data_IF_225666412706
#
_entry.id   IF_225666412706
#
_cell.length_a   1.000
_cell.length_b   1.000
_cell.length_c   1.000
_cell.angle_alpha   90.00
_cell.angle_beta   90.00
_cell.angle_gamma   90.00
#
_symmetry.space_group_name_H-M   'P 1'
#
loop_
_entity.id
_entity.type
_entity.pdbx_description
1 polymer ?
#
# COMPACT_ATOMS: atom_id res chain seq x y z
N UNK A 1 -38.09 23.56 19.29
CA UNK A 1 -36.90 23.82 20.04
C UNK A 1 -35.82 23.62 19.03
N UNK A 2 -35.21 24.82 18.81
CA UNK A 2 -34.20 25.01 17.06
C UNK A 2 -32.74 24.97 17.84
N UNK A 3 -32.28 23.90 16.95
CA UNK A 3 -30.75 23.93 17.15
C UNK A 3 -29.90 24.64 16.40
N UNK A 4 -28.82 25.49 16.45
CA UNK A 4 -28.32 26.18 15.89
C UNK A 4 -27.36 25.57 14.79
N UNK A 5 -27.10 25.58 13.67
CA UNK A 5 -26.24 25.40 12.60
C UNK A 5 -25.27 26.40 12.66
N UNK A 6 -23.98 26.13 12.84
CA UNK A 6 -22.95 27.03 13.18
C UNK A 6 -22.35 26.88 11.96
N UNK A 7 -22.21 27.41 10.78
CA UNK A 7 -21.35 27.09 9.55
C UNK A 7 -20.05 28.21 9.89
N UNK A 8 -19.23 27.58 9.71
CA UNK A 8 -17.77 27.81 9.68
C UNK A 8 -17.60 28.53 8.33
N UNK A 9 -17.40 29.48 8.11
CA UNK A 9 -16.69 29.98 7.19
C UNK A 9 -15.42 30.27 7.02
N UNK A 10 -14.43 29.13 6.49
CA UNK A 10 -12.63 29.55 5.98
C UNK A 10 -12.97 30.66 4.70
N UNK A 11 -12.17 31.78 5.55
CA UNK A 11 -11.68 32.76 4.62
C UNK A 11 -10.77 32.19 3.72
N UNK A 12 -10.76 31.98 2.26
CA UNK A 12 -9.58 32.09 1.28
C UNK A 12 -8.81 33.65 1.48
N UNK A 13 -7.69 33.07 2.32
CA UNK A 13 -6.22 34.04 1.71
C UNK A 13 -5.55 33.89 0.80
N UNK A 14 -6.02 34.38 -0.32
CA UNK A 14 -4.83 34.81 -1.79
C UNK A 14 -3.97 35.71 -0.72
N UNK A 15 -2.68 35.84 -0.78
CA UNK A 15 -1.58 36.38 -1.21
C UNK A 15 -0.08 36.18 -1.98
N UNK A 16 0.13 37.27 -2.62
CA UNK A 16 0.55 37.31 -3.95
C UNK A 16 2.17 37.14 -3.92
N UNK A 17 2.53 36.37 -4.81
CA UNK A 17 4.68 36.76 -5.75
C UNK A 17 5.62 37.63 -4.21
N UNK A 18 6.39 36.10 -4.53
CA UNK A 18 7.61 36.71 -4.53
C UNK A 18 8.81 36.57 -5.92
N UNK A 19 9.29 37.59 -5.72
CA UNK A 19 10.01 37.53 -7.56
C UNK A 19 11.26 36.51 -7.47
N UNK A 20 11.43 36.00 -8.80
CA UNK A 20 12.82 35.60 -9.39
C UNK A 20 14.05 36.46 -9.46
N UNK A 21 15.03 35.99 -8.40
CA UNK A 21 16.29 36.50 -8.51
C UNK A 21 16.74 35.37 -9.52
N UNK A 22 17.31 36.21 -10.60
CA UNK A 22 18.20 35.59 -11.93
C UNK A 22 19.33 35.79 -11.42
N UNK A 23 20.59 34.52 -10.81
CA UNK A 23 21.89 35.09 -10.58
C UNK A 23 23.29 34.34 -11.53
N UNK A 24 22.86 34.89 -12.86
CA UNK A 24 23.82 34.27 -13.85
C UNK A 24 25.35 34.45 -13.40
N UNK A 25 26.06 33.50 -12.97
CA UNK A 25 27.61 33.44 -13.02
C UNK A 25 28.20 32.87 -14.42
N UNK A 26 28.17 34.40 -14.97
CA UNK A 26 29.53 33.27 -16.29
C UNK A 26 30.82 32.73 -15.54
N UNK A 27 31.05 31.68 -16.04
CA UNK A 27 32.43 30.98 -15.83
C UNK A 27 33.03 30.69 -16.97
N UNK A 28 33.12 31.41 -17.96
CA UNK A 28 34.38 31.23 -18.94
C UNK A 28 35.66 30.69 -18.34
N UNK A 29 36.07 29.15 -18.66
CA UNK A 29 37.49 28.93 -18.62
C UNK A 29 37.74 28.15 -19.52
N UNK A 30 38.37 27.92 -20.65
CA UNK A 30 38.46 26.89 -21.23
C UNK A 30 39.54 25.66 -21.08
N UNK A 31 39.20 24.57 -21.36
CA UNK A 31 39.91 23.41 -21.38
C UNK A 31 39.58 22.39 -22.16
N UNK A 32 39.99 22.26 -23.11
CA UNK A 32 40.39 21.70 -24.62
C UNK A 32 41.62 20.78 -24.10
N UNK A 33 40.88 19.73 -23.38
CA UNK A 33 42.14 18.14 -23.28
C UNK A 33 41.30 17.49 -24.74
N UNK A 34 42.50 17.14 -25.65
CA UNK A 34 42.50 16.08 -26.63
C UNK A 34 42.30 14.59 -26.39
N UNK A 35 42.18 13.45 -27.08
CA UNK A 35 41.74 12.33 -26.38
C UNK A 35 42.82 11.38 -26.47
N UNK A 36 43.17 11.21 -25.48
CA UNK A 36 44.69 9.89 -25.36
C UNK A 36 43.35 8.59 -25.40
N UNK A 37 44.01 8.02 -26.64
CA UNK A 37 43.78 6.31 -26.92
C UNK A 37 44.55 5.69 -26.17
N UNK A 38 43.75 5.45 -25.20
CA UNK A 38 43.21 3.95 -24.47
C UNK A 38 43.05 2.47 -25.11
N UNK A 39 43.86 2.20 -25.87
CA UNK A 39 43.93 1.08 -25.82
C UNK A 39 43.17 -0.16 -25.38
N UNK A 40 42.45 -0.79 -26.40
CA UNK A 40 41.17 -1.78 -26.15
C UNK A 40 42.09 -3.17 -25.94
N UNK A 41 42.64 -3.28 -25.09
CA UNK A 41 42.58 -5.01 -24.20
C UNK A 41 41.46 -5.54 -23.76
N UNK A 42 40.50 -6.38 -24.30
CA UNK A 42 39.66 -6.88 -23.44
C UNK A 42 40.25 -8.48 -22.86
N UNK A 43 40.21 -8.16 -21.73
CA UNK A 43 40.62 -9.40 -20.98
C UNK A 43 39.14 -10.71 -21.92
N UNK A 44 39.57 -11.85 -22.25
CA UNK A 44 38.52 -12.56 -22.65
C UNK A 44 38.05 -13.65 -21.09
N UNK A 45 36.93 -13.41 -20.92
CA UNK A 45 36.49 -14.19 -19.13
C UNK A 45 36.64 -15.56 -20.03
N UNK A 46 37.16 -16.32 -19.38
CA UNK A 46 37.23 -17.77 -19.22
C UNK A 46 36.25 -18.24 -18.24
N UNK A 47 35.03 -18.57 -18.81
CA UNK A 47 33.70 -19.39 -18.78
C UNK A 47 34.24 -20.26 -18.28
N UNK A 48 34.61 -20.79 -17.28
CA UNK A 48 34.50 -21.72 -16.05
C UNK A 48 34.04 -21.68 -14.75
N UNK A 49 33.32 -21.25 -14.91
CA UNK A 49 32.32 -21.58 -13.31
C UNK A 49 31.62 -22.88 -13.65
N UNK A 50 32.00 -23.93 -12.66
CA UNK A 50 30.95 -24.70 -12.41
C UNK A 50 29.57 -24.46 -11.80
N UNK A 51 28.52 -24.93 -12.39
CA UNK A 51 27.40 -24.53 -11.90
C UNK A 51 27.48 -25.73 -11.06
N UNK A 52 26.57 -24.71 -9.57
CA UNK A 52 26.88 -25.75 -8.32
C UNK A 52 25.41 -27.27 -8.88
N UNK A 53 25.37 -27.84 -7.96
CA UNK A 53 24.43 -29.19 -8.32
C UNK A 53 23.02 -28.58 -8.45
N UNK A 54 22.70 -28.81 -8.97
CA UNK A 54 20.94 -28.54 -9.22
C UNK A 54 20.32 -29.77 -8.22
N UNK A 55 20.39 -29.12 -6.77
CA UNK A 55 19.24 -30.06 -5.82
C UNK A 55 18.05 -29.96 -6.34
N UNK A 56 17.45 -31.25 -6.83
CA UNK A 56 16.44 -31.70 -7.53
C UNK A 56 15.56 -31.93 -6.02
N UNK A 57 14.94 -31.24 -6.17
CA UNK A 57 13.65 -31.38 -5.23
C UNK A 57 12.41 -32.43 -5.70
N UNK A 58 12.76 -33.74 -5.24
CA UNK A 58 11.69 -34.35 -5.68
C UNK A 58 10.52 -33.96 -4.70
N UNK A 59 9.27 -33.45 -5.21
CA UNK A 59 8.27 -32.87 -4.96
C UNK A 59 7.52 -34.22 -4.78
N UNK A 60 7.60 -34.49 -3.66
CA UNK A 60 6.32 -35.66 -3.18
C UNK A 60 5.20 -35.50 -3.05
N UNK A 61 4.31 -36.16 -3.62
CA UNK A 61 3.01 -36.12 -4.64
C UNK A 61 2.10 -35.65 -2.92
N UNK A 62 1.42 -34.47 -3.14
CA UNK A 62 0.76 -34.56 -1.53
C UNK A 62 -0.73 -35.51 -1.25
N UNK A 63 -0.19 -36.01 -0.34
CA UNK A 63 -0.88 -37.13 0.35
C UNK A 63 -2.33 -37.19 -0.35
N UNK A 64 -2.98 -38.14 -0.49
CA UNK A 64 -4.81 -38.05 -1.01
C UNK A 64 -5.50 -37.30 -0.10
N UNK A 65 -6.26 -36.39 -0.26
CA UNK A 65 -7.20 -35.95 0.37
C UNK A 65 -8.03 -36.72 0.39
N UNK A 66 -8.87 -36.60 1.81
CA UNK A 66 -9.66 -38.21 1.89
C UNK A 66 -11.55 -37.38 1.82
N UNK A 67 -11.38 -37.14 0.20
CA UNK A 67 -13.17 -37.52 -0.11
C UNK A 67 -13.82 -38.06 0.70
N UNK A 68 -13.96 -37.65 2.24
CA UNK A 68 -15.48 -38.31 2.98
C UNK A 68 -16.87 -38.20 1.97
N UNK A 69 -17.26 -38.92 1.08
CA UNK A 69 -18.60 -39.25 0.97
C UNK A 69 -19.24 -39.72 1.96
N UNK A 70 -20.41 -39.10 2.49
CA UNK A 70 -21.49 -40.02 3.18
C UNK A 70 -22.87 -39.25 2.74
N UNK A 71 -23.42 -40.47 1.74
CA UNK A 71 -24.67 -39.90 1.33
C UNK A 71 -25.96 -40.39 1.95
N UNK A 72 -26.85 -39.59 2.57
CA UNK A 72 -28.17 -40.06 2.22
C UNK A 72 -29.14 -38.74 2.60
N UNK A 73 -30.02 -38.26 1.99
CA UNK A 73 -31.11 -39.24 1.29
C UNK A 73 -32.44 -38.81 2.53
N UNK A 74 -33.13 -38.03 2.56
CA UNK A 74 -34.75 -37.94 3.06
C UNK A 74 -35.83 -37.28 2.12
N UNK A 75 -36.46 -37.52 1.34
CA UNK A 75 -37.26 -36.93 1.08
C UNK A 75 -38.82 -37.12 2.30
N UNK A 76 -38.95 -35.84 2.54
CA UNK A 76 -39.72 -35.49 3.36
C UNK A 76 -41.10 -34.46 2.59
N UNK A 77 -42.11 -35.18 2.22
CA UNK A 77 -43.34 -33.94 2.01
C UNK A 77 -44.07 -33.54 3.04
N UNK A 78 -43.79 -32.40 3.39
CA UNK A 78 -44.26 -31.93 4.45
C UNK A 78 -45.59 -30.88 4.21
N UNK A 79 -46.84 -30.98 4.75
CA UNK A 79 -47.89 -29.92 4.68
C UNK A 79 -48.15 -28.76 5.28
N UNK A 80 -48.76 -27.60 4.79
CA UNK A 80 -48.73 -26.50 5.36
C UNK A 80 -49.14 -26.03 6.73
N UNK A 81 -48.52 -25.03 6.94
CA UNK A 81 -48.75 -24.42 8.38
C UNK A 81 -48.37 -22.98 8.35
N UNK A 82 -49.71 -21.97 8.23
CA UNK A 82 -49.78 -20.71 8.22
C UNK A 82 -49.10 -20.33 9.35
N UNK A 83 -48.45 -19.63 9.69
CA UNK A 83 -47.67 -19.31 10.87
C UNK A 83 -47.46 -18.05 11.13
N UNK A 84 -48.43 -17.18 12.27
CA UNK A 84 -48.43 -15.91 12.63
C UNK A 84 -47.10 -15.00 12.91
N UNK A 85 -47.19 -13.87 12.49
CA UNK A 85 -46.48 -12.64 12.69
C UNK A 85 -45.60 -12.69 13.63
N UNK A 86 -44.77 -13.29 13.90
CA UNK A 86 -43.70 -13.02 15.29
C UNK A 86 -42.91 -11.53 15.01
N UNK A 87 -43.61 -10.83 16.28
CA UNK A 87 -42.55 -9.61 16.24
C UNK A 87 -41.38 -9.74 16.42
N UNK A 88 -40.58 -9.28 15.02
CA UNK A 88 -38.74 -9.99 15.22
C UNK A 88 -38.13 -9.25 16.13
N UNK A 89 -37.73 -9.92 17.87
CA UNK A 89 -37.08 -9.50 18.47
C UNK A 89 -35.42 -9.19 17.78
N UNK A 90 -35.55 -7.66 17.62
CA UNK A 90 -34.12 -7.02 16.99
C UNK A 90 -32.79 -7.39 17.61
N UNK A 91 -32.05 -8.21 17.47
CA UNK A 91 -30.75 -9.13 17.85
C UNK A 91 -30.34 -7.56 18.26
N UNK A 92 -29.63 -7.46 18.87
CA UNK A 92 -28.81 -6.26 19.36
C UNK A 92 -27.39 -7.07 18.88
N UNK A 93 -26.59 -6.02 17.98
CA UNK A 93 -25.85 -6.91 16.84
C UNK A 93 -24.62 -6.78 17.87
N UNK A 94 -24.01 -8.46 18.10
CA UNK A 94 -23.05 -8.71 19.07
C UNK A 94 -22.04 -7.55 18.50
N UNK A 95 -21.50 -6.16 19.53
CA UNK A 95 -20.21 -5.35 18.94
C UNK A 95 -19.24 -5.68 19.16
N UNK A 96 -19.08 -7.06 19.71
CA UNK A 96 -17.88 -8.00 19.66
C UNK A 96 -17.10 -7.72 21.47
N UNK A 97 -16.29 -8.49 21.48
CA UNK A 97 -15.44 -7.93 22.92
C UNK A 97 -14.95 -6.79 22.87
N UNK A 98 -14.95 -5.76 23.54
CA UNK A 98 -14.04 -4.32 23.27
C UNK A 98 -12.59 -4.95 23.14
N UNK A 99 -11.21 -4.34 22.11
CA UNK A 99 -10.33 -4.72 22.26
C UNK A 99 -8.96 -2.83 22.43
N UNK A 100 -8.08 -3.16 22.70
CA UNK A 100 -6.92 -2.13 22.81
C UNK A 100 -6.47 -2.15 21.29
N UNK A 101 -6.75 -0.60 21.25
CA UNK A 101 -6.83 -0.18 20.22
C UNK A 101 -5.67 0.10 19.19
N UNK A 102 -4.36 -0.11 20.12
CA UNK A 102 -2.86 -0.12 20.15
C UNK A 102 -2.28 -0.93 19.30
N UNK A 103 -0.78 -0.31 18.81
CA UNK A 103 -0.64 -1.01 17.44
C UNK A 103 0.68 -1.89 18.00
N UNK A 104 0.08 -3.55 17.85
CA UNK A 104 0.72 -4.46 17.60
C UNK A 104 2.18 -4.92 17.34
N UNK A 105 2.86 -3.69 16.11
CA UNK A 105 4.09 -3.35 15.49
C UNK A 105 4.80 -2.02 15.42
N UNK A 106 5.72 -2.25 15.55
CA UNK A 106 6.15 -0.94 15.35
C UNK A 106 6.80 -0.63 13.70
N UNK A 107 7.06 0.36 13.33
CA UNK A 107 7.55 0.95 11.67
C UNK A 107 8.83 -0.34 11.36
N UNK A 108 9.95 -0.57 11.76
CA UNK A 108 10.86 -1.64 12.01
C UNK A 108 10.71 -2.75 11.73
N UNK A 109 9.06 -3.07 12.65
CA UNK A 109 8.54 -4.34 12.15
C UNK A 109 7.32 -4.71 11.50
N UNK A 110 7.28 -3.19 10.52
CA UNK A 110 5.61 -3.32 9.50
C UNK A 110 5.62 -4.93 9.29
N UNK A 111 4.33 -4.94 9.05
CA UNK A 111 3.88 -6.08 8.30
C UNK A 111 3.82 -6.45 6.24
N UNK A 112 4.27 -7.35 6.13
CA UNK A 112 4.55 -6.78 4.88
C UNK A 112 3.50 -7.25 4.13
N UNK A 113 2.90 -6.39 3.49
CA UNK A 113 1.87 -6.75 2.58
C UNK A 113 2.49 -7.24 0.92
N UNK A 114 1.66 -7.97 -0.15
CA UNK A 114 1.95 -8.57 -1.27
C UNK A 114 2.45 -6.70 -2.02
N UNK A 115 3.18 -7.21 -2.57
CA UNK A 115 4.12 -6.10 -3.66
C UNK A 115 3.35 -5.88 -4.63
N UNK A 116 3.44 -4.80 -5.25
CA UNK A 116 2.43 -4.06 -6.13
C UNK A 116 3.41 -3.81 -7.50
N UNK A 117 3.16 -3.59 -8.94
CA UNK A 117 4.28 -2.99 -9.73
C UNK A 117 3.28 -1.30 -9.95
N UNK A 118 4.29 -0.36 -9.58
CA UNK A 118 3.42 0.97 -9.70
C UNK A 118 3.45 1.91 -11.34
N UNK A 119 3.92 1.08 -12.04
CA UNK A 119 4.01 1.54 -13.34
C UNK A 119 3.75 0.74 -14.56
N UNK A 120 3.42 -0.34 -14.19
CA UNK A 120 3.01 -1.38 -15.70
C UNK A 120 1.67 -1.94 -14.61
N UNK A 121 0.53 -2.29 -15.76
CA UNK A 121 -0.71 -2.86 -14.94
C UNK A 121 -1.41 -2.03 -14.18
N UNK A 122 -2.54 -3.32 -13.65
CA UNK A 122 -2.93 -2.13 -12.27
C UNK A 122 -3.16 -3.31 -11.13
N UNK A 123 -1.70 -4.07 -10.64
CA UNK A 123 -2.02 -4.76 -9.81
C UNK A 123 -2.85 -4.19 -8.63
N UNK A 124 -3.36 -5.20 -7.49
CA UNK A 124 -4.15 -4.73 -6.16
C UNK A 124 -3.32 -5.71 -5.13
N UNK A 125 -3.13 -5.26 -3.85
CA UNK A 125 -2.86 -5.91 -2.58
C UNK A 125 -3.85 -5.40 -1.38
N UNK A 126 -4.64 -6.20 -0.58
CA UNK A 126 -5.67 -5.75 0.03
C UNK A 126 -5.06 -6.61 1.40
N UNK A 127 -5.09 -5.92 2.51
CA UNK A 127 -5.05 -6.29 4.18
C UNK A 127 -6.18 -5.97 4.92
N UNK A 128 -6.31 -6.66 5.59
CA UNK A 128 -7.14 -5.95 6.93
C UNK A 128 -6.99 -6.17 8.56
N UNK A 129 -7.25 -5.28 9.31
CA UNK A 129 -6.91 -5.60 11.00
C UNK A 129 -8.00 -4.82 11.96
N UNK A 130 -7.89 -5.01 12.62
CA UNK A 130 -8.84 -4.59 14.23
C UNK A 130 -8.79 -3.30 15.15
N UNK A 131 -7.26 -2.96 15.05
CA UNK A 131 -6.43 -2.37 15.53
C UNK A 131 -5.47 -1.44 15.07
N UNK A 132 -4.80 -0.24 15.53
CA UNK A 132 -3.35 0.14 14.51
C UNK A 132 -2.26 -0.46 14.22
N UNK A 133 -1.76 -0.18 13.20
CA UNK A 133 -0.42 -1.31 12.54
C UNK A 133 0.39 -0.87 11.86
N UNK A 134 1.19 -0.67 11.57
CA UNK A 134 2.55 -0.72 10.65
C UNK A 134 2.65 -1.54 9.56
N UNK A 135 2.53 -0.83 8.25
CA UNK A 135 2.12 -2.31 7.02
C UNK A 135 3.88 -2.12 6.47
N UNK A 136 3.91 -2.69 5.56
CA UNK A 136 4.25 -2.16 4.27
C UNK A 136 4.35 -2.52 2.86
N UNK A 137 4.71 -2.39 1.86
CA UNK A 137 4.66 -2.48 0.45
C UNK A 137 5.96 -2.07 -0.45
N UNK A 138 5.89 -3.09 -0.83
CA UNK A 138 7.29 -2.85 -1.81
C UNK A 138 6.65 -2.57 -3.26
N UNK A 139 6.66 -1.83 -3.94
CA UNK A 139 6.36 -1.43 -5.35
C UNK A 139 7.38 -0.84 -6.43
N UNK A 140 7.16 -2.14 -6.80
CA UNK A 140 8.48 -2.10 -8.03
C UNK A 140 8.27 -1.02 -9.41
N UNK A 141 9.15 -0.91 -10.40
CA UNK A 141 9.26 -0.45 -10.84
C UNK A 141 9.48 -1.76 -12.61
N UNK A 142 8.35 -1.96 -13.41
CA UNK A 142 8.15 -2.84 -14.42
C UNK A 142 8.76 -2.75 -15.41
N UNK A 143 8.36 -1.63 -15.83
CA UNK A 143 8.92 -0.70 -17.43
C UNK A 143 9.89 -0.62 -17.20
N UNK A 144 10.64 -1.14 -18.25
CA UNK A 144 12.13 -1.13 -18.83
C UNK A 144 12.25 0.36 -20.06
N UNK A 145 11.13 1.06 -20.04
CA UNK A 145 11.31 1.61 -21.68
C UNK A 145 11.79 2.63 -21.62
N UNK A 146 12.33 3.07 -23.39
CA UNK A 146 13.30 4.32 -23.03
C UNK A 146 12.35 5.80 -22.60
N UNK A 147 11.18 5.59 -22.74
CA UNK A 147 10.09 7.11 -21.93
C UNK A 147 10.06 6.76 -20.59
N UNK A 148 10.70 7.24 -19.37
CA UNK A 148 10.08 7.09 -18.45
C UNK A 148 8.93 7.22 -17.59
N UNK A 149 9.00 6.34 -17.03
CA UNK A 149 7.57 6.68 -16.25
C UNK A 149 7.21 6.81 -14.96
N UNK A 150 6.51 7.29 -14.16
CA UNK A 150 6.54 7.80 -13.00
C UNK A 150 6.09 6.31 -12.20
N UNK A 151 6.73 5.90 -11.18
CA UNK A 151 6.12 4.71 -10.14
C UNK A 151 4.85 5.58 -9.64
N UNK A 152 4.08 4.87 -9.67
CA UNK A 152 2.51 5.52 -8.31
C UNK A 152 2.08 4.75 -8.09
N UNK A 153 1.49 4.69 -6.37
CA UNK A 153 0.73 3.81 -5.61
C UNK A 153 -0.46 4.86 -5.35
N UNK A 154 -1.44 4.46 -4.99
CA UNK A 154 -2.65 4.61 -4.52
C UNK A 154 -3.13 3.68 -3.88
N UNK A 155 -3.66 4.38 -2.02
CA UNK A 155 -4.32 3.48 -1.23
C UNK A 155 -5.23 4.04 -0.56
N UNK A 156 -6.36 2.73 -0.34
CA UNK A 156 -7.59 3.08 0.19
C UNK A 156 -7.70 2.42 1.44
N UNK A 157 -8.13 3.11 2.54
CA UNK A 157 -8.12 2.68 3.67
C UNK A 157 -9.94 2.93 3.74
N UNK A 158 -10.93 2.10 4.07
CA UNK A 158 -12.36 1.59 5.04
C UNK A 158 -12.28 1.36 6.57
N UNK A 159 -12.50 2.28 7.03
CA UNK A 159 -12.44 1.73 8.46
C UNK A 159 -13.91 1.58 8.68
N UNK A 160 -14.22 0.39 9.97
CA UNK A 160 -15.14 -0.25 10.30
C UNK A 160 -16.32 1.18 10.90
N UNK A 161 -17.68 0.82 10.74
CA UNK A 161 -18.80 1.81 11.36
C UNK A 161 -18.62 2.22 12.79
N UNK A 162 -18.05 1.26 13.56
CA UNK A 162 -17.85 1.99 14.91
C UNK A 162 -16.41 2.23 15.62
N UNK A 163 -15.17 2.47 14.66
CA UNK A 163 -14.45 3.16 14.68
C UNK A 163 -13.37 3.81 13.69
N UNK A 164 -12.87 4.90 13.98
CA UNK A 164 -12.01 6.13 12.79
C UNK A 164 -10.40 5.47 13.35
N UNK A 165 -10.19 5.06 11.73
CA UNK A 165 -8.72 4.84 11.28
C UNK A 165 -8.19 5.75 10.43
N UNK A 166 -7.26 6.54 10.97
CA UNK A 166 -6.56 7.65 9.59
C UNK A 166 -5.52 6.38 8.76
N UNK A 167 -4.23 7.13 8.26
CA UNK A 167 -3.43 6.65 7.78
C UNK A 167 -2.08 7.62 7.67
N UNK A 168 -0.94 7.27 7.81
CA UNK A 168 0.23 7.77 7.32
C UNK A 168 0.78 6.69 6.35
N UNK A 169 1.61 7.65 5.39
CA UNK A 169 2.21 7.42 4.04
C UNK A 169 4.27 8.02 4.30
N UNK A 170 5.02 6.79 4.49
CA UNK A 170 6.43 6.93 3.95
C UNK A 170 6.68 6.59 3.04
N UNK A 171 7.32 7.21 2.35
CA UNK A 171 8.19 7.04 1.12
C UNK A 171 9.55 7.77 1.36
N UNK A 172 10.36 6.33 1.46
CA UNK A 172 11.57 6.58 1.54
C UNK A 172 12.19 7.04 0.32
N UNK A 173 13.59 8.08 0.20
CA UNK A 173 14.40 8.96 -0.40
C UNK A 173 14.47 7.69 -1.24
N UNK A 174 15.52 6.46 -0.71
CA UNK A 174 15.96 5.32 -1.25
C UNK A 174 15.62 4.03 -1.38
N UNK A 175 16.03 3.44 -2.43
CA UNK A 175 15.19 1.87 -2.42
C UNK A 175 15.60 0.83 -1.37
N UNK A 176 16.50 1.18 -0.32
CA UNK A 176 16.91 0.19 0.39
C UNK A 176 16.37 1.01 1.64
N UNK A 177 16.48 1.81 2.12
CA UNK A 177 16.11 2.49 3.39
C UNK A 177 13.98 2.68 3.63
N UNK A 178 14.34 2.22 4.95
CA UNK A 178 12.94 2.26 5.20
C UNK A 178 12.55 3.38 6.37
N UNK A 179 11.56 4.00 6.12
CA UNK A 179 11.33 5.65 6.55
C UNK A 179 10.31 5.66 7.93
N UNK A 180 10.44 5.67 8.93
CA UNK A 180 9.54 5.78 9.83
C UNK A 180 9.37 7.06 10.65
N UNK A 181 9.43 8.04 10.00
CA UNK A 181 8.98 9.58 10.88
C UNK A 181 8.87 10.46 9.86
N UNK A 182 8.56 11.51 9.79
CA UNK A 182 7.97 12.63 9.18
C UNK A 182 7.06 12.09 7.45
N UNK A 183 5.73 11.89 7.66
CA UNK A 183 4.81 11.24 6.89
C UNK A 183 4.90 12.01 5.51
N UNK A 184 4.77 11.40 4.10
CA UNK A 184 4.51 12.16 3.30
C UNK A 184 3.49 12.61 3.08
N UNK A 185 2.71 11.38 3.18
CA UNK A 185 1.11 11.91 3.38
C UNK A 185 0.05 11.28 5.02
N UNK A 186 -0.39 12.43 4.96
CA UNK A 186 -1.46 11.84 6.14
C UNK A 186 -3.01 12.02 5.53
N UNK A 187 -3.74 11.21 5.77
CA UNK A 187 -5.63 11.39 5.59
C UNK A 187 -6.34 12.13 7.23
N UNK A 188 -7.43 12.40 7.01
CA UNK A 188 -7.68 12.87 8.22
C UNK A 188 -9.96 12.76 8.01
N UNK A 189 -10.18 11.68 7.27
CA UNK A 189 -11.29 12.01 6.76
C UNK A 189 -12.19 10.97 7.92
N UNK A 190 -13.56 11.50 8.42
CA UNK A 190 -14.09 11.05 9.75
C UNK A 190 -15.31 10.39 8.86
N UNK A 191 -15.56 10.53 7.83
CA UNK A 191 -16.35 9.72 6.85
C UNK A 191 -16.29 9.12 5.28
N UNK A 192 -16.64 7.99 5.02
CA UNK A 192 -15.85 7.48 3.69
C UNK A 192 -14.71 6.89 3.79
N UNK A 193 -13.78 6.46 2.76
CA UNK A 193 -12.92 6.02 2.69
C UNK A 193 -11.89 7.39 2.80
N UNK A 194 -10.32 6.96 3.59
CA UNK A 194 -9.24 7.74 3.38
C UNK A 194 -8.60 6.82 2.47
N UNK A 195 -8.04 8.29 1.57
CA UNK A 195 -7.31 8.06 0.06
C UNK A 195 -6.04 8.83 0.07
N UNK A 196 -4.79 8.20 -0.01
CA UNK A 196 -3.95 8.89 -0.34
C UNK A 196 -3.05 8.36 -1.41
N UNK A 197 -2.29 9.05 -2.05
CA UNK A 197 -1.70 9.01 -3.44
C UNK A 197 -0.01 9.03 -3.37
N UNK A 198 0.97 8.50 -3.40
CA UNK A 198 2.60 8.76 -4.14
C UNK A 198 2.84 8.37 -5.06
N UNK A 199 3.65 9.11 -5.65
CA UNK A 199 4.32 9.16 -6.86
C UNK A 199 6.09 9.62 -6.34
N UNK A 200 6.65 9.03 -7.05
CA UNK A 200 8.48 9.21 -7.25
C UNK A 200 8.86 8.69 -8.76
N UNK A 201 9.91 8.77 -8.75
CA UNK A 201 10.76 8.16 -9.86
C UNK A 201 10.80 9.24 -11.10
N UNK A 202 11.72 8.53 -12.40
CA UNK A 202 11.65 9.29 -13.48
C UNK A 202 10.65 9.83 -13.96
N UNK A 203 10.46 11.34 -14.65
CA UNK A 203 9.72 12.44 -15.31
C UNK A 203 9.79 11.67 -17.15
N UNK A 204 9.63 12.98 -17.86
CA UNK A 204 10.02 11.74 -19.41
C UNK A 204 10.84 11.53 -19.66
N UNK A 205 11.93 11.27 -18.90
CA UNK A 205 13.05 11.06 -19.08
C UNK A 205 13.62 9.85 -18.43
N UNK A 206 13.86 8.85 -19.22
CA UNK A 206 14.53 7.86 -18.49
C UNK A 206 16.13 7.81 -18.48
N UNK A 207 16.66 7.78 -16.62
CA UNK A 207 18.18 7.72 -16.28
C UNK A 207 18.43 6.26 -16.46
N UNK A 208 17.17 5.44 -16.26
CA UNK A 208 17.73 4.14 -16.38
C UNK A 208 17.90 3.11 -15.34
N UNK A 209 17.97 3.93 -13.98
CA UNK A 209 17.68 3.23 -12.42
C UNK A 209 16.62 2.63 -12.02
N UNK A 210 16.85 1.98 -10.96
CA UNK A 210 15.65 1.25 -10.56
C UNK A 210 14.90 1.90 -9.57
N UNK A 211 13.98 2.63 -9.65
CA UNK A 211 13.12 3.43 -8.58
C UNK A 211 12.16 2.91 -8.21
N UNK A 212 12.40 0.80 -7.53
CA UNK A 212 11.50 0.74 -6.60
C UNK A 212 11.61 0.85 -5.06
N UNK A 213 10.66 1.04 -4.04
CA UNK A 213 10.92 1.52 -2.88
C UNK A 213 9.68 0.64 -1.93
N UNK A 214 10.37 0.45 -1.03
CA UNK A 214 9.21 0.22 0.42
C UNK A 214 8.62 1.23 0.83
N UNK A 215 7.33 1.49 0.55
CA UNK A 215 6.62 2.21 1.22
C UNK A 215 6.16 1.94 2.74
N UNK A 216 5.71 2.11 3.68
CA UNK A 216 5.77 1.87 4.89
C UNK A 216 4.73 3.36 5.07
N UNK A 217 3.38 2.44 5.80
CA UNK A 217 2.26 2.69 5.94
C UNK A 217 1.68 2.54 7.68
N UNK A 218 1.45 3.56 8.25
CA UNK A 218 0.91 3.58 9.69
C UNK A 218 -0.65 3.67 9.85
N UNK A 219 -1.30 2.79 9.89
CA UNK A 219 -2.99 2.67 10.12
C UNK A 219 -3.06 2.87 11.72
N UNK A 220 -3.63 4.04 11.67
CA UNK A 220 -4.13 4.94 13.39
C UNK A 220 -5.09 4.87 13.56
N UNK A 221 -5.38 4.40 14.39
CA UNK A 221 -6.86 4.35 15.22
C UNK A 221 -7.03 6.25 15.56
N UNK A 222 -8.32 6.77 15.36
CA UNK A 222 -8.18 7.81 15.95
C UNK A 222 -9.38 8.21 16.82
N UNK A 223 -10.49 7.70 16.89
CA UNK A 223 -11.78 7.72 17.79
C UNK A 223 -12.59 6.67 17.62
N UNK A 224 -13.64 6.15 18.61
CA UNK A 224 -14.56 5.10 18.59
C UNK A 224 -13.99 3.84 18.87
N UNK A 225 -14.39 2.81 19.15
CA UNK A 225 -14.06 1.29 19.81
C UNK A 225 -13.74 0.45 18.94
N UNK A 226 -12.33 -0.11 19.08
CA UNK A 226 -11.88 -1.52 18.45
C UNK A 226 -12.66 -2.68 19.32
N UNK A 227 -12.75 -3.56 18.44
CA UNK A 227 -13.32 -5.12 18.87
C UNK A 227 -12.96 -5.97 17.86
N UNK A 228 -13.16 -7.19 18.15
CA UNK A 228 -12.48 -8.42 17.50
C UNK A 228 -12.81 -8.26 16.23
N UNK A 229 -14.65 -7.68 15.94
CA UNK A 229 -15.57 -8.57 14.91
C UNK A 229 -15.59 -7.30 13.64
N UNK A 230 -14.58 -5.72 14.08
CA UNK A 230 -14.86 -4.78 13.56
C UNK A 230 -13.40 -4.86 13.16
N UNK A 231 -13.67 -4.41 11.90
CA UNK A 231 -12.10 -4.57 10.88
C UNK A 231 -11.81 -3.80 9.64
N UNK A 232 -10.83 -2.55 9.92
CA UNK A 232 -10.59 -1.70 8.65
C UNK A 232 -9.97 -3.13 7.42
N UNK A 233 -10.09 -2.02 6.28
CA UNK A 233 -9.08 -2.73 5.27
C UNK A 233 -8.47 -1.38 4.48
N UNK A 234 -7.57 -2.02 4.00
CA UNK A 234 -6.56 -1.24 3.19
C UNK A 234 -6.37 -2.08 1.86
N UNK A 235 -6.15 -1.58 1.21
CA UNK A 235 -6.26 -1.50 -0.50
C UNK A 235 -5.29 -0.28 -1.08
N UNK A 236 -4.21 -1.69 -1.48
CA UNK A 236 -2.77 -0.66 -2.44
C UNK A 236 -3.79 -0.69 -4.07
N UNK A 237 -3.28 0.21 -4.30
CA UNK A 237 -3.34 -0.14 -5.95
C UNK A 237 -2.17 0.55 -6.64
N UNK A 238 -1.39 -0.11 -7.33
CA UNK A 238 -0.07 0.60 -8.35
C UNK A 238 -0.46 0.88 -9.35
N UNK A 239 0.13 1.87 -10.15
CA UNK A 239 0.02 2.46 -11.54
C UNK A 239 -1.26 3.19 -11.38
N UNK A 240 -1.59 4.11 -10.21
CA UNK A 240 -2.95 4.89 -10.15
C UNK A 240 -2.96 6.04 -9.68
#
# INVERSE_FOLDING_TARGET
MGRHIAAVLFALGCAAAVACTSGIADTEDGGVILPEEVDASAPTPTRDSALPPVVQFDSAPPPPVDAGTDAVGDAGVGDGGVGDGGAGDGGAGDAGTPIACASPNACGGATAMTAVSGDTGAPTSRTTGTTSQWLKIRVTEDDSGVIGKKVTLRLTLTSPSSANFDMRVYVPTDASSQKCTGADRQTSATVGPDVASVEWGEGAVANGDDDHRTVTIEVFHVSGTCAAGQTWSLLAEGNK
#
